data_IF_093173235355
#
_entry.id   IF_093173235355
#
_cell.length_a   1.000
_cell.length_b   1.000
_cell.length_c   1.000
_cell.angle_alpha   90.00
_cell.angle_beta   90.00
_cell.angle_gamma   90.00
#
_symmetry.space_group_name_H-M   'P 1'
#
loop_
_entity.id
_entity.type
_entity.pdbx_description
1 polymer ?
#
# COMPACT_ATOMS: atom_id res chain seq x y z
N UNK A 1 16.57 2.11 -21.76
CA UNK A 1 16.49 2.21 -20.67
C UNK A 1 17.09 3.21 -19.88
N UNK A 2 16.00 4.17 -19.57
CA UNK A 2 16.27 5.15 -18.76
C UNK A 2 16.22 5.22 -17.07
N UNK A 3 17.31 4.85 -16.52
CA UNK A 3 17.58 4.76 -15.41
C UNK A 3 16.46 6.02 -14.58
N UNK A 4 15.24 5.52 -13.97
CA UNK A 4 14.51 6.98 -13.12
C UNK A 4 15.64 7.08 -11.99
N UNK A 5 16.09 7.61 -11.61
CA UNK A 5 16.62 8.05 -10.36
C UNK A 5 15.89 8.17 -9.32
N UNK A 6 15.87 7.27 -8.47
CA UNK A 6 14.93 7.14 -7.71
C UNK A 6 15.44 8.24 -6.29
N UNK A 7 14.62 9.15 -6.15
CA UNK A 7 15.30 10.29 -5.05
C UNK A 7 15.21 9.49 -3.55
N UNK A 8 16.59 9.66 -3.09
CA UNK A 8 16.96 8.96 -1.77
C UNK A 8 16.44 9.90 -0.93
N UNK A 9 15.57 9.76 0.47
CA UNK A 9 15.06 10.61 1.31
C UNK A 9 15.93 10.27 2.40
N UNK A 10 16.06 11.14 3.37
CA UNK A 10 16.95 11.12 4.49
C UNK A 10 16.23 11.34 5.60
N UNK A 11 16.07 10.34 6.35
CA UNK A 11 15.20 10.85 8.10
C UNK A 11 16.10 9.93 9.03
N UNK A 12 15.34 10.65 10.10
CA UNK A 12 16.03 10.46 11.10
C UNK A 12 15.25 9.20 12.06
N UNK A 13 16.15 7.57 12.10
CA UNK A 13 15.32 7.03 12.35
C UNK A 13 15.68 6.50 13.87
N UNK A 14 14.58 7.04 14.51
CA UNK A 14 14.83 6.88 15.99
C UNK A 14 14.70 5.54 16.17
N UNK A 15 13.91 4.28 15.96
CA UNK A 15 13.28 2.96 16.22
C UNK A 15 14.83 2.27 16.78
N UNK A 16 16.40 3.12 16.22
CA UNK A 16 17.39 2.46 15.96
C UNK A 16 17.91 2.86 17.53
N UNK A 17 18.41 2.10 18.45
CA UNK A 17 18.68 2.99 19.67
C UNK A 17 19.70 3.93 19.80
N UNK A 18 20.10 4.63 19.08
CA UNK A 18 20.85 5.85 18.57
C UNK A 18 20.76 6.74 17.58
N UNK A 19 19.03 6.58 17.37
CA UNK A 19 18.33 8.08 16.33
C UNK A 19 19.79 8.68 15.13
N UNK A 20 19.78 7.03 14.08
CA UNK A 20 20.65 7.31 13.00
C UNK A 20 19.41 7.41 12.08
N UNK A 21 20.44 8.82 11.23
CA UNK A 21 20.21 9.64 9.84
C UNK A 21 20.45 8.29 8.80
N UNK A 22 19.04 7.69 8.26
CA UNK A 22 18.85 6.45 7.33
C UNK A 22 18.45 7.44 5.69
N UNK A 23 19.24 6.95 4.62
CA UNK A 23 18.66 7.44 3.62
C UNK A 23 18.25 6.44 3.23
N UNK A 24 17.03 6.39 2.31
CA UNK A 24 16.03 4.86 1.51
C UNK A 24 15.60 5.72 0.48
N UNK A 25 15.60 5.12 -0.55
CA UNK A 25 15.13 5.05 -1.83
C UNK A 25 13.72 5.09 -1.73
N UNK A 26 12.78 6.25 -1.56
CA UNK A 26 11.02 6.01 -1.06
C UNK A 26 10.37 5.61 -2.53
N UNK A 27 11.11 4.44 -2.84
CA UNK A 27 10.26 3.41 -3.48
C UNK A 27 9.76 2.26 -2.74
N UNK A 28 8.48 1.68 -3.45
CA UNK A 28 8.53 0.41 -2.78
C UNK A 28 8.92 -0.56 -2.48
N UNK A 29 9.62 -1.11 -1.47
CA UNK A 29 10.69 -2.14 -1.19
C UNK A 29 9.80 -3.61 -1.12
N UNK A 30 9.61 -4.30 -2.51
CA UNK A 30 9.01 -5.65 -2.66
C UNK A 30 9.75 -6.58 -2.01
N UNK A 31 10.89 -6.41 -0.91
CA UNK A 31 11.15 -7.56 0.09
C UNK A 31 11.17 -6.96 1.67
N UNK A 32 10.41 -5.88 1.80
CA UNK A 32 10.25 -5.38 3.23
C UNK A 32 8.68 -5.91 3.58
N UNK A 33 8.38 -5.52 5.19
CA UNK A 33 7.38 -6.06 5.18
C UNK A 33 6.10 -4.91 4.72
N UNK A 34 4.98 -5.64 4.87
CA UNK A 34 3.90 -5.10 4.07
C UNK A 34 3.70 -4.92 2.46
N UNK A 35 5.02 -5.61 1.95
CA UNK A 35 4.98 -5.42 0.23
C UNK A 35 3.70 -6.32 -0.32
N UNK A 36 3.29 -5.70 -1.31
CA UNK A 36 2.71 -6.38 -2.56
C UNK A 36 2.90 -6.30 -3.80
N UNK A 37 3.90 -6.97 -4.50
CA UNK A 37 4.62 -6.85 -5.84
C UNK A 37 4.23 -8.02 -6.55
N UNK A 38 4.72 -8.07 -7.71
CA UNK A 38 4.55 -9.00 -8.81
C UNK A 38 3.53 -9.52 -9.00
N UNK A 39 3.00 -10.77 -8.95
CA UNK A 39 2.35 -11.43 -9.84
C UNK A 39 1.16 -12.47 -7.99
N UNK A 40 0.40 -11.54 -7.63
CA UNK A 40 1.00 -10.97 -6.22
C UNK A 40 1.37 -11.69 -5.47
N UNK A 41 2.55 -11.51 -5.17
CA UNK A 41 3.69 -11.64 -3.99
C UNK A 41 3.51 -10.50 -2.79
N UNK A 42 3.16 -11.79 -1.54
CA UNK A 42 2.83 -10.71 -0.16
C UNK A 42 3.56 -10.64 0.81
N UNK A 43 4.15 -10.10 1.55
CA UNK A 43 5.11 -10.29 2.63
C UNK A 43 4.25 -9.66 4.11
N UNK A 44 4.55 -10.53 4.96
CA UNK A 44 3.31 -10.86 6.18
C UNK A 44 3.95 -9.44 6.76
N UNK A 45 3.30 -8.87 8.12
CA UNK A 45 3.86 -8.88 9.15
C UNK A 45 4.91 -9.40 9.86
N UNK A 46 4.58 -10.87 9.53
CA UNK A 46 5.20 -11.57 10.64
C UNK A 46 6.38 -12.05 9.48
N UNK A 47 6.67 -11.41 8.58
CA UNK A 47 8.09 -11.37 7.56
C UNK A 47 7.83 -12.50 6.42
N UNK A 48 6.50 -13.39 6.52
CA UNK A 48 6.43 -14.42 6.19
C UNK A 48 6.09 -13.95 4.75
N UNK A 49 7.00 -14.89 3.27
CA UNK A 49 6.51 -14.66 2.18
C UNK A 49 5.13 -15.27 1.70
N UNK A 50 3.87 -14.91 0.90
CA UNK A 50 3.22 -15.50 0.25
C UNK A 50 2.49 -14.70 -0.49
N UNK A 51 1.60 -16.04 -1.38
CA UNK A 51 0.72 -15.79 -2.35
C UNK A 51 -0.69 -15.61 -2.27
N UNK A 52 -1.21 -14.65 -2.85
CA UNK A 52 -2.61 -15.08 -2.61
C UNK A 52 -3.11 -13.92 -4.54
N UNK A 53 -3.55 -15.57 -5.06
CA UNK A 53 -4.50 -15.21 -6.10
C UNK A 53 -5.25 -14.53 -6.40
N UNK A 54 -5.95 -14.16 -5.63
CA UNK A 54 -7.15 -13.03 -5.84
C UNK A 54 -8.12 -13.91 -7.34
N UNK A 55 -8.89 -12.85 -8.38
CA UNK A 55 -9.38 -13.31 -9.36
C UNK A 55 -9.73 -11.93 -10.19
N UNK A 56 -9.09 -12.25 -11.73
CA UNK A 56 -9.32 -11.23 -12.45
C UNK A 56 -10.64 -10.33 -12.55
N UNK A 57 -10.35 -8.75 -12.42
CA UNK A 57 -11.47 -8.42 -12.54
C UNK A 57 -12.37 -8.34 -11.14
N UNK A 58 -11.57 -8.65 -10.46
CA UNK A 58 -12.69 -8.59 -8.45
C UNK A 58 -11.78 -7.52 -8.17
N UNK A 59 -12.56 -7.47 -6.96
CA UNK A 59 -12.25 -6.85 -5.87
C UNK A 59 -11.67 -7.68 -4.02
N UNK A 60 -10.65 -7.45 -3.51
CA UNK A 60 -10.32 -8.03 -2.58
C UNK A 60 -9.77 -7.23 -1.31
N UNK A 61 -10.57 -6.90 -0.19
CA UNK A 61 -9.86 -6.16 1.52
C UNK A 61 -8.43 -7.18 1.42
N UNK A 62 -7.34 -5.83 1.47
CA UNK A 62 -5.79 -6.36 2.02
C UNK A 62 -6.23 -5.91 3.48
N UNK A 63 -6.88 -4.96 3.48
CA UNK A 63 -7.05 -4.39 5.20
C UNK A 63 -8.55 -4.47 5.30
N UNK A 64 -8.72 -4.04 6.82
CA UNK A 64 -10.15 -4.09 7.51
C UNK A 64 -10.07 -3.83 8.99
N UNK A 65 -9.76 -2.53 9.34
CA UNK A 65 -10.21 -2.66 10.83
C UNK A 65 -10.66 -1.52 11.44
N UNK A 66 -11.09 -1.37 12.79
CA UNK A 66 -12.27 -0.27 12.77
C UNK A 66 -11.91 1.27 11.88
N UNK A 67 -10.96 1.60 11.93
CA UNK A 67 -11.03 3.19 11.15
C UNK A 67 -10.38 2.99 9.71
N UNK A 68 -9.96 1.61 9.12
CA UNK A 68 -9.39 1.70 7.85
C UNK A 68 -9.86 0.28 7.38
N UNK A 69 -9.98 0.73 5.71
CA UNK A 69 -10.42 -0.36 4.74
C UNK A 69 -9.56 -0.22 3.67
N UNK A 70 -8.41 -1.24 3.35
CA UNK A 70 -8.22 -0.87 1.83
C UNK A 70 -8.24 -2.20 0.92
N UNK A 71 -8.90 -1.88 -0.17
CA UNK A 71 -9.35 -2.92 -0.94
C UNK A 71 -8.31 -2.84 -2.05
N UNK A 72 -8.17 -4.18 -3.14
CA UNK A 72 -7.04 -3.99 -3.86
C UNK A 72 -8.37 -4.34 -4.92
N UNK A 73 -8.41 -3.93 -6.20
CA UNK A 73 -8.75 -4.32 -7.63
C UNK A 73 -7.77 -4.98 -8.45
N UNK A 74 -8.29 -6.26 -8.57
CA UNK A 74 -6.97 -7.09 -9.58
C UNK A 74 -7.28 -7.26 -11.29
N UNK A 75 -6.30 -7.31 -11.73
CA UNK A 75 -6.58 -7.36 -12.87
C UNK A 75 -6.02 -8.68 -13.42
N UNK A 76 -6.21 -9.45 -14.66
CA UNK A 76 -5.38 -10.74 -14.52
C UNK A 76 -5.82 -11.47 -16.06
N UNK A 77 -5.03 -12.53 -16.73
CA UNK A 77 -5.51 -13.35 -17.80
C UNK A 77 -5.34 -14.43 -17.55
N UNK A 78 -5.67 -15.64 -17.90
CA UNK A 78 -5.79 -17.02 -18.29
C UNK A 78 -5.52 -17.95 -19.40
N UNK A 79 -4.24 -17.90 -19.77
CA UNK A 79 -4.23 -18.42 -20.91
C UNK A 79 -4.57 -19.90 -20.88
N UNK A 80 -5.04 -20.52 -21.91
CA UNK A 80 -6.02 -21.70 -22.41
C UNK A 80 -5.81 -22.95 -21.09
N UNK A 81 -4.09 -23.34 -21.35
CA UNK A 81 -4.09 -24.50 -20.19
C UNK A 81 -3.64 -24.42 -18.85
N UNK A 82 -3.97 -23.16 -18.27
CA UNK A 82 -4.12 -22.78 -17.05
C UNK A 82 -5.24 -22.93 -16.18
N UNK A 83 -5.45 -23.61 -15.12
CA UNK A 83 -6.77 -23.51 -14.13
C UNK A 83 -6.87 -22.54 -13.43
N UNK A 84 -6.07 -20.93 -13.26
CA UNK A 84 -6.25 -20.18 -12.41
C UNK A 84 -5.43 -18.56 -13.57
N UNK A 85 -6.11 -17.84 -12.85
CA UNK A 85 -5.71 -16.39 -13.62
C UNK A 85 -4.43 -16.30 -12.84
N UNK A 86 -3.43 -15.47 -13.82
CA UNK A 86 -2.01 -14.89 -13.37
C UNK A 86 -3.10 -13.16 -12.79
N UNK A 87 -2.99 -12.81 -12.33
CA UNK A 87 -3.16 -11.37 -11.80
C UNK A 87 -2.18 -10.51 -10.85
N UNK A 88 -3.02 -9.10 -10.92
CA UNK A 88 -1.79 -8.56 -10.37
C UNK A 88 -2.83 -6.90 -9.74
N UNK A 89 -1.82 -6.40 -9.13
CA UNK A 89 -2.99 -4.97 -8.70
C UNK A 89 -3.07 -3.99 -8.91
N UNK A 90 -4.14 -4.05 -10.28
CA UNK A 90 -4.29 -2.43 -10.62
C UNK A 90 -4.77 -1.54 -9.74
N UNK A 91 -5.24 -2.04 -8.38
CA UNK A 91 -5.76 -0.21 -7.79
C UNK A 91 -6.14 -0.42 -6.59
N UNK A 92 -5.96 0.38 -5.60
CA UNK A 92 -5.90 0.66 -4.15
C UNK A 92 -7.70 1.75 -4.21
N UNK A 93 -8.21 0.91 -3.08
CA UNK A 93 -9.44 1.83 -2.79
C UNK A 93 -9.13 2.07 -1.41
N UNK A 94 -8.89 3.00 -0.79
CA UNK A 94 -8.79 3.31 0.93
C UNK A 94 -9.61 4.50 1.42
N UNK A 95 -10.51 3.34 2.88
CA UNK A 95 -11.89 3.87 3.06
C UNK A 95 -11.33 4.77 4.29
N UNK A 96 -11.85 5.36 5.17
CA UNK A 96 -11.19 6.29 6.02
C UNK A 96 -12.39 6.71 6.99
N UNK A 97 -13.29 7.02 8.08
CA UNK A 97 -14.06 7.66 8.22
C UNK A 97 -15.41 7.64 7.29
N UNK A 98 -15.64 8.78 6.70
CA UNK A 98 -16.60 8.80 6.05
C UNK A 98 -16.11 9.31 4.75
N UNK A 99 -14.63 9.07 4.31
CA UNK A 99 -13.86 9.26 3.10
C UNK A 99 -13.31 8.11 2.39
N UNK A 100 -13.19 8.02 1.31
CA UNK A 100 -12.53 7.50 0.12
C UNK A 100 -11.49 7.98 -0.60
N UNK A 101 -10.59 7.61 -0.97
CA UNK A 101 -9.57 7.85 -1.71
C UNK A 101 -9.04 6.32 -2.59
N UNK A 102 -8.58 6.77 -4.19
CA UNK A 102 -8.14 5.78 -5.11
C UNK A 102 -6.74 5.68 -5.65
N UNK A 103 -5.85 5.17 -5.86
CA UNK A 103 -5.05 4.95 -6.65
C UNK A 103 -4.98 4.10 -7.82
N UNK A 104 -4.73 4.45 -9.34
CA UNK A 104 -5.36 3.46 -9.95
C UNK A 104 -3.84 3.52 -10.98
N UNK A 105 -3.72 2.36 -11.36
CA UNK A 105 -3.11 1.89 -12.65
C UNK A 105 -3.67 2.34 -14.01
N UNK A 106 -3.12 3.06 -14.82
CA UNK A 106 -3.85 3.34 -16.16
C UNK A 106 -3.64 2.25 -17.26
N UNK A 107 -4.78 1.90 -17.72
CA UNK A 107 -4.97 0.64 -18.57
C UNK A 107 -4.10 1.37 -20.16
N UNK A 108 -3.02 0.76 -20.64
CA UNK A 108 -2.28 0.88 -21.90
C UNK A 108 -2.15 -0.22 -22.74
N UNK A 109 -1.84 -0.15 -23.88
CA UNK A 109 -1.41 -0.80 -24.90
C UNK A 109 -0.11 -1.10 -24.98
N UNK A 110 0.32 0.05 -24.91
CA UNK A 110 2.41 -0.14 -25.09
C UNK A 110 2.33 0.97 -23.54
N UNK A 111 3.40 0.38 -23.07
CA UNK A 111 4.16 1.30 -22.08
C UNK A 111 5.21 2.53 -22.64
N UNK A 112 5.16 3.34 -22.14
CA UNK A 112 5.44 4.73 -22.56
C UNK A 112 6.50 5.23 -21.12
N UNK A 113 7.44 4.94 -20.70
CA UNK A 113 8.46 5.69 -19.79
C UNK A 113 8.35 7.23 -19.83
N UNK A 114 7.80 7.53 -20.57
CA UNK A 114 7.38 9.42 -20.46
C UNK A 114 6.23 9.89 -19.90
N UNK A 115 5.49 8.97 -19.94
CA UNK A 115 4.19 9.05 -19.51
C UNK A 115 3.56 8.77 -18.01
N UNK A 116 2.83 9.49 -17.50
CA UNK A 116 2.31 8.92 -15.86
C UNK A 116 1.03 8.16 -16.19
N UNK A 117 1.22 6.83 -15.59
CA UNK A 117 0.19 6.25 -15.70
C UNK A 117 -0.84 6.01 -13.99
N UNK A 118 -0.47 6.87 -13.54
CA UNK A 118 -1.19 6.69 -12.18
C UNK A 118 -2.53 7.69 -12.47
N UNK A 119 -3.44 7.19 -11.88
CA UNK A 119 -5.06 8.17 -11.44
C UNK A 119 -5.45 7.83 -10.58
N UNK A 120 -5.90 9.25 -9.74
CA UNK A 120 -6.31 9.48 -8.49
C UNK A 120 -7.70 10.07 -8.45
N UNK A 121 -8.42 9.16 -7.25
CA UNK A 121 -9.39 10.06 -6.82
C UNK A 121 -9.44 10.27 -4.93
N UNK A 122 -10.62 11.23 -4.84
CA UNK A 122 -10.67 11.55 -3.53
C UNK A 122 -12.31 11.89 -2.97
N UNK A 123 -13.39 11.44 -2.52
CA UNK A 123 -14.61 11.45 -2.38
C UNK A 123 -15.21 11.42 -3.67
N UNK A 124 -14.91 10.34 -4.92
CA UNK A 124 -15.44 10.55 -6.38
C UNK A 124 -14.47 11.73 -7.09
N UNK A 125 -14.18 12.43 -6.37
CA UNK A 125 -13.38 13.47 -8.15
C UNK A 125 -11.87 13.38 -7.85
N UNK A 126 -11.64 13.42 -9.22
CA UNK A 126 -10.30 13.40 -9.78
C UNK A 126 -9.33 14.04 -9.11
N UNK A 127 -8.34 13.56 -8.65
CA UNK A 127 -7.10 14.44 -8.54
C UNK A 127 -5.91 14.46 -9.34
N UNK A 128 -5.56 16.10 -9.37
CA UNK A 128 -4.47 16.44 -10.79
C UNK A 128 -3.11 16.72 -9.58
N UNK A 129 -2.96 15.56 -9.73
CA UNK A 129 -1.14 16.19 -9.24
C UNK A 129 -0.01 16.12 -9.99
N UNK A 130 0.58 17.34 -10.27
CA UNK A 130 1.75 17.69 -10.99
C UNK A 130 2.68 16.67 -11.07
N UNK A 131 3.38 16.71 -12.53
CA UNK A 131 4.27 16.00 -12.58
C UNK A 131 5.23 16.76 -12.25
N UNK A 132 6.66 15.59 -11.36
CA UNK A 132 7.34 16.39 -10.99
C UNK A 132 7.87 15.87 -9.50
N UNK A 133 9.50 15.58 -9.06
CA UNK A 133 9.86 14.76 -7.79
C UNK A 133 9.27 15.82 -6.53
N UNK A 134 8.72 15.10 -5.69
CA UNK A 134 8.21 16.29 -4.46
C UNK A 134 7.07 17.17 -4.92
N UNK A 135 6.44 16.70 -6.04
CA UNK A 135 4.74 17.47 -6.28
C UNK A 135 3.98 16.82 -5.11
N UNK A 136 3.35 17.97 -4.46
CA UNK A 136 2.28 17.41 -3.28
C UNK A 136 1.04 17.18 -3.66
N UNK A 137 0.13 16.80 -3.26
CA UNK A 137 -1.41 17.31 -2.81
C UNK A 137 -1.82 16.87 -1.81
N UNK A 138 -2.79 17.29 -1.13
CA UNK A 138 -3.94 17.28 0.57
C UNK A 138 -4.78 17.25 -0.10
N UNK A 139 -5.41 16.65 0.60
CA UNK A 139 -7.02 16.97 0.44
C UNK A 139 -7.81 18.02 1.58
N UNK A 140 -9.03 18.71 1.38
CA UNK A 140 -8.44 19.74 2.14
C UNK A 140 -8.88 20.28 3.71
N UNK A 141 -9.18 18.65 4.13
CA UNK A 141 -9.03 18.91 6.00
C UNK A 141 -7.54 17.97 6.19
N UNK A 142 -6.41 17.91 5.35
CA UNK A 142 -5.29 16.97 5.41
C UNK A 142 -5.63 15.75 5.97
N UNK A 143 -6.45 14.93 5.85
CA UNK A 143 -6.41 13.64 6.22
C UNK A 143 -5.68 12.52 5.23
N UNK A 144 -5.63 13.22 3.89
CA UNK A 144 -4.47 12.05 2.51
C UNK A 144 -3.73 13.24 2.68
N UNK A 145 -2.44 13.26 2.34
CA UNK A 145 -1.26 13.64 1.68
C UNK A 145 -1.02 12.72 0.56
N UNK A 146 -0.46 13.25 -0.55
CA UNK A 146 0.24 12.81 -1.79
C UNK A 146 1.57 13.37 -2.01
N UNK A 147 2.25 12.33 -1.95
CA UNK A 147 3.69 12.95 -2.32
C UNK A 147 4.37 12.54 -3.80
N UNK A 148 4.60 13.17 -4.74
CA UNK A 148 5.50 12.44 -5.95
C UNK A 148 6.86 12.16 -5.70
N UNK A 149 7.46 10.78 -5.38
CA UNK A 149 8.98 10.43 -5.14
C UNK A 149 9.73 10.35 -6.34
N UNK A 150 9.32 10.36 -7.55
CA UNK A 150 10.15 10.47 -9.10
C UNK A 150 9.05 11.47 -9.58
N UNK A 151 9.48 11.58 -10.74
CA UNK A 151 8.76 12.43 -12.02
C UNK A 151 7.44 12.26 -12.29
N UNK A 152 7.61 10.77 -12.14
CA UNK A 152 6.11 9.48 -12.62
C UNK A 152 5.97 8.54 -12.11
N UNK A 153 4.87 7.92 -12.15
CA UNK A 153 4.88 6.17 -11.93
C UNK A 153 4.87 6.15 -10.17
N UNK A 154 5.50 6.83 -9.23
CA UNK A 154 6.12 7.07 -7.68
C UNK A 154 5.59 8.07 -7.08
N UNK A 155 4.50 7.25 -6.27
CA UNK A 155 4.18 8.32 -5.07
C UNK A 155 3.94 7.44 -3.69
N UNK A 156 3.71 8.52 -2.53
CA UNK A 156 3.84 8.08 -1.13
C UNK A 156 2.32 8.55 -1.18
N UNK A 157 1.63 7.95 -0.69
CA UNK A 157 0.20 8.51 0.14
C UNK A 157 0.31 8.07 1.79
N UNK A 158 -0.07 9.29 2.46
CA UNK A 158 -0.39 9.08 3.72
C UNK A 158 -1.52 9.17 4.29
N UNK A 159 -1.85 8.77 5.33
CA UNK A 159 -2.99 8.87 5.85
C UNK A 159 -2.37 9.10 7.48
N UNK A 160 -2.76 9.97 7.87
CA UNK A 160 -1.47 10.78 9.39
C UNK A 160 -1.79 9.75 10.57
N UNK A 161 -1.00 9.31 11.02
CA UNK A 161 -1.32 8.29 12.28
C UNK A 161 -1.74 7.07 11.86
N UNK A 162 -2.05 6.17 10.29
CA UNK A 162 -2.76 5.29 10.36
C UNK A 162 -1.80 4.16 9.40
N UNK A 163 -1.40 5.18 8.40
CA UNK A 163 -0.82 4.53 7.11
C UNK A 163 -0.28 5.35 6.16
N UNK A 164 0.73 4.72 5.99
CA UNK A 164 1.52 5.37 4.42
C UNK A 164 1.42 4.10 3.28
N UNK A 165 1.43 4.42 2.55
CA UNK A 165 1.38 3.24 1.11
C UNK A 165 2.10 4.43 0.05
N UNK A 166 3.54 3.14 -0.16
CA UNK A 166 4.38 3.88 -1.39
C UNK A 166 3.72 2.91 -2.28
N UNK A 167 4.00 3.50 -3.64
CA UNK A 167 2.88 2.61 -5.12
C UNK A 167 3.97 3.07 -6.41
N UNK A 168 4.60 1.86 -7.00
CA UNK A 168 4.91 2.74 -8.06
C UNK A 168 4.11 1.85 -9.08
N UNK A 169 4.11 2.31 -10.41
CA UNK A 169 3.45 1.68 -11.44
C UNK A 169 4.56 0.61 -12.19
N UNK A 170 4.30 -0.06 -12.91
CA UNK A 170 5.20 -0.83 -13.26
C UNK A 170 3.91 -1.62 -14.86
N UNK A 171 5.19 -1.73 -15.92
CA UNK A 171 4.03 -2.92 -17.01
C UNK A 171 4.58 -4.44 -16.88
N UNK A 172 3.91 -5.29 -17.23
CA UNK A 172 4.49 -6.43 -17.32
C UNK A 172 5.58 -6.29 -18.54
N UNK A 173 6.98 -7.16 -18.40
CA UNK A 173 7.97 -6.75 -19.39
C UNK A 173 8.35 -7.93 -20.34
N UNK A 174 8.71 -7.77 -21.46
CA UNK A 174 8.75 -9.04 -22.57
C UNK A 174 9.26 -10.24 -21.33
N UNK A 175 10.69 -10.00 -20.99
CA UNK A 175 11.19 -10.86 -20.31
C UNK A 175 10.68 -11.52 -19.10
N UNK A 176 9.89 -10.52 -18.52
CA UNK A 176 9.00 -11.31 -17.26
C UNK A 176 7.92 -12.73 -17.98
N UNK A 177 6.98 -11.58 -19.58
CA UNK A 177 6.21 -12.64 -19.64
C UNK A 177 7.00 -13.76 -20.78
N UNK A 178 8.45 -13.86 -20.83
CA UNK A 178 9.14 -14.80 -21.05
C UNK A 178 9.53 -16.45 -20.00
N UNK A 179 10.16 -15.75 -19.15
CA UNK A 179 10.49 -16.33 -17.82
C UNK A 179 9.03 -16.66 -17.56
N UNK A 180 7.99 -15.97 -17.11
CA UNK A 180 6.53 -16.83 -16.46
C UNK A 180 5.62 -17.37 -17.76
N UNK A 181 6.13 -16.99 -18.67
CA UNK A 181 5.01 -17.87 -19.96
C UNK A 181 3.59 -17.01 -19.64
N UNK A 182 3.45 -15.80 -19.23
CA UNK A 182 2.16 -15.24 -18.92
C UNK A 182 1.66 -15.10 -20.13
N UNK A 183 2.01 -15.22 -21.74
CA UNK A 183 0.89 -15.24 -22.64
C UNK A 183 0.23 -13.88 -22.79
N UNK A 184 1.13 -12.25 -22.69
CA UNK A 184 0.51 -11.09 -22.64
C UNK A 184 0.40 -11.13 -23.85
N UNK A 185 -0.98 -10.68 -24.33
CA UNK A 185 -1.35 -9.94 -25.64
C UNK A 185 -0.99 -8.77 -25.88
N UNK A 186 -1.06 -8.60 -27.48
CA UNK A 186 0.14 -7.21 -27.82
C UNK A 186 -0.84 -5.84 -27.40
N UNK A 187 -2.19 -6.05 -27.19
CA UNK A 187 -2.94 -5.14 -27.21
C UNK A 187 -3.04 -4.52 -25.61
N UNK A 188 -2.43 -4.97 -24.52
CA UNK A 188 -2.84 -4.52 -22.85
C UNK A 188 -0.82 -4.88 -22.57
N UNK A 189 -0.33 -3.77 -22.00
CA UNK A 189 0.73 -3.82 -20.70
C UNK A 189 0.57 -4.51 -19.80
N UNK A 190 -0.32 -4.61 -19.36
CA UNK A 190 -0.81 -4.84 -17.77
C UNK A 190 -0.32 -3.68 -17.01
N UNK A 191 -0.60 -3.08 -16.85
CA UNK A 191 0.21 -2.02 -15.78
C UNK A 191 -0.43 -2.20 -14.87
N UNK A 192 0.31 -2.13 -14.00
CA UNK A 192 -0.22 -2.92 -12.04
C UNK A 192 0.66 -1.77 -11.44
N UNK A 193 0.50 -1.83 -10.12
CA UNK A 193 0.86 -1.48 -8.53
C UNK A 193 1.73 -2.49 -8.41
N UNK A 194 3.28 -1.93 -8.09
CA UNK A 194 4.25 -2.16 -6.60
C UNK A 194 3.68 -1.84 -5.58
N UNK A 195 3.24 -1.98 -4.23
CA UNK A 195 2.93 -1.43 -3.24
C UNK A 195 3.26 -2.04 -1.91
N UNK A 196 3.71 -0.70 -1.19
CA UNK A 196 4.42 -1.24 0.29
C UNK A 196 3.67 -0.55 1.59
N UNK A 197 2.97 -1.28 2.14
CA UNK A 197 2.20 -0.36 3.41
C UNK A 197 3.11 -0.60 4.21
N UNK A 198 3.02 0.67 5.09
CA UNK A 198 3.36 0.52 6.68
C UNK A 198 2.52 1.02 7.46
N UNK A 199 2.18 0.39 8.19
CA UNK A 199 1.39 0.69 9.11
C UNK A 199 1.67 1.37 10.61
N UNK A 200 0.77 2.59 11.45
CA UNK A 200 1.10 2.86 12.67
C UNK A 200 0.37 2.78 14.01
N UNK A 201 -1.13 2.11 13.58
CA UNK A 201 -1.95 2.10 14.64
C UNK A 201 -3.61 0.66 14.05
N UNK A 202 -2.78 -0.19 14.18
CA UNK A 202 -3.60 -1.70 13.58
C UNK A 202 -3.90 -2.04 14.71
N UNK A 203 -5.38 -2.48 14.94
CA UNK A 203 -5.45 -2.87 16.19
C UNK A 203 -5.38 -4.53 16.22
N UNK A 204 -5.76 -5.41 17.18
CA UNK A 204 -4.86 -6.63 17.59
C UNK A 204 -6.31 -7.40 16.83
N UNK A 205 -7.23 -6.69 16.35
CA UNK A 205 -8.44 -7.14 15.51
C UNK A 205 -8.29 -7.54 14.05
N UNK A 206 -7.83 -6.59 13.27
CA UNK A 206 -7.51 -6.26 12.00
C UNK A 206 -7.84 -7.66 11.25
N UNK A 207 -8.48 -7.04 10.33
CA UNK A 207 -8.97 -8.62 9.23
C UNK A 207 -8.38 -8.29 7.79
N UNK A 208 -8.47 -9.15 6.75
CA UNK A 208 -8.12 -8.94 5.30
C UNK A 208 -6.29 -9.68 4.78
N UNK A 209 -6.87 -10.10 3.77
CA UNK A 209 -5.84 -11.05 2.93
C UNK A 209 -4.13 -10.26 3.41
N UNK A 210 -3.32 -9.24 3.82
CA UNK A 210 -2.22 -8.84 4.11
C UNK A 210 -2.25 -8.97 5.46
N UNK A 211 -3.22 -7.72 6.09
CA UNK A 211 -2.73 -7.35 7.73
C UNK A 211 -3.34 -8.78 8.57
N UNK A 212 -4.17 -9.65 8.03
CA UNK A 212 -4.04 -10.78 9.44
C UNK A 212 -2.55 -11.19 9.79
N UNK A 213 -1.94 -11.43 9.30
CA UNK A 213 -0.60 -11.42 9.66
C UNK A 213 -0.37 -10.18 10.68
N UNK A 214 -0.89 -9.71 10.41
CA UNK A 214 -0.16 -8.79 12.18
C UNK A 214 -1.00 -8.82 12.91
N UNK A 215 -1.75 -9.91 13.14
CA UNK A 215 -2.34 -10.30 14.51
C UNK A 215 -1.74 -10.78 15.63
N UNK A 216 -1.71 -11.03 16.65
CA UNK A 216 -0.39 -11.34 17.65
C UNK A 216 -0.80 -12.77 17.90
N UNK A 217 -1.83 -13.52 17.11
CA UNK A 217 -2.30 -14.48 18.00
C UNK A 217 -1.97 -15.42 15.94
N UNK A 218 -1.65 -14.65 15.16
CA UNK A 218 -1.79 -15.16 14.02
C UNK A 218 -0.62 -16.77 13.85
N UNK A 219 -1.08 -17.74 13.19
CA UNK A 219 -0.30 -18.76 12.87
C UNK A 219 -0.41 -18.65 11.03
N UNK A 220 0.54 -18.82 10.91
CA UNK A 220 0.83 -18.66 9.34
C UNK A 220 0.51 -19.90 8.76
N UNK A 221 -0.59 -20.20 7.60
CA UNK A 221 -0.66 -21.48 7.38
C UNK A 221 -0.18 -21.49 6.08
N UNK A 222 0.83 -20.60 5.60
CA UNK A 222 1.95 -21.06 4.71
C UNK A 222 2.80 -22.03 5.03
N UNK A 223 2.98 -23.01 4.29
CA UNK A 223 3.80 -24.20 4.33
C UNK A 223 4.79 -23.77 4.52
N UNK A 224 6.14 -24.02 5.23
CA UNK A 224 7.39 -23.60 5.15
C UNK A 224 8.03 -24.72 4.64
N UNK A 225 9.16 -23.99 3.39
CA UNK A 225 10.05 -24.51 2.86
C UNK A 225 9.16 -25.13 1.39
N UNK A 226 8.26 -24.65 0.73
CA UNK A 226 7.45 -24.31 -0.11
C UNK A 226 7.94 -23.26 -0.84
N UNK A 227 8.06 -23.29 -2.28
CA UNK A 227 8.79 -22.16 -2.56
C UNK A 227 7.46 -20.70 -3.56
N UNK A 228 6.34 -21.24 -3.03
CA UNK A 228 5.41 -20.17 -3.56
C UNK A 228 4.24 -21.13 -2.82
N UNK A 229 4.13 -20.28 -1.46
CA UNK A 229 2.98 -20.65 -0.78
C UNK A 229 1.63 -19.61 -0.60
N UNK A 230 0.74 -20.38 -1.62
CA UNK A 230 -0.46 -19.97 -1.17
C UNK A 230 -1.44 -19.89 -0.20
N UNK A 231 -1.72 -18.41 0.01
CA UNK A 231 -2.62 -18.41 0.90
C UNK A 231 -4.07 -18.11 0.53
N UNK A 232 -5.00 -18.95 1.07
CA UNK A 232 -6.64 -19.33 0.38
C UNK A 232 -7.27 -17.22 0.70
N UNK A 233 -8.40 -17.21 0.31
CA UNK A 233 -8.90 -16.15 1.48
C UNK A 233 -9.94 -15.25 1.06
N UNK A 234 -10.18 -15.56 -0.55
CA UNK A 234 -10.96 -15.06 -1.83
C UNK A 234 -12.64 -15.09 -1.63
N UNK A 235 -13.05 -16.03 -0.69
CA UNK A 235 -14.46 -16.06 -0.09
C UNK A 235 -14.52 -15.37 0.92
N UNK A 236 -13.72 -14.75 1.49
CA UNK A 236 -13.49 -14.16 3.00
C UNK A 236 -13.40 -12.36 2.79
N UNK A 237 -12.83 -12.27 1.76
CA UNK A 237 -12.05 -10.89 2.15
C UNK A 237 -12.64 -10.52 0.42
N UNK A 238 -13.19 -11.23 -0.41
CA UNK A 238 -14.02 -10.24 -1.63
C UNK A 238 -14.96 -9.14 -1.63
N UNK A 239 -14.90 -8.33 -1.94
CA UNK A 239 -15.75 -6.95 -1.77
C UNK A 239 -16.59 -6.84 -3.46
N UNK A 240 -17.59 -6.42 -3.26
CA UNK A 240 -18.58 -5.65 -4.01
C UNK A 240 -18.15 -4.88 -5.32
N UNK A 241 -17.18 -3.70 -5.01
CA UNK A 241 -16.10 -2.60 -5.34
C UNK A 241 -15.28 -2.48 -4.47
N UNK A 242 -14.28 -1.50 -5.36
CA UNK A 242 -13.37 -1.06 -4.86
C UNK A 242 -12.96 0.17 -3.36
N UNK A 243 -15.00 0.48 -3.49
CA UNK A 243 -15.00 1.04 -2.08
C UNK A 243 -16.13 0.39 -1.33
N UNK A 244 -16.27 -0.76 -1.36
CA UNK A 244 -17.63 -1.96 -0.73
C UNK A 244 -16.81 -2.37 1.17
N UNK A 245 -17.54 -2.56 1.89
CA UNK A 245 -17.53 -3.12 2.93
C UNK A 245 -17.91 -4.13 3.06
N UNK A 246 -18.53 -4.79 2.44
CA UNK A 246 -19.32 -6.07 2.72
C UNK A 246 -18.50 -7.56 2.41
N UNK A 247 -17.22 -7.70 2.56
CA UNK A 247 -16.84 -8.58 2.81
C UNK A 247 -17.22 -9.38 4.19
N UNK A 248 -16.91 -10.58 4.08
CA UNK A 248 -17.42 -11.65 5.11
C UNK A 248 -16.84 -11.41 6.37
N UNK A 249 -15.63 -11.10 6.45
CA UNK A 249 -14.27 -10.58 7.54
C UNK A 249 -14.35 -9.53 8.16
N UNK A 250 -14.66 -8.73 6.49
CA UNK A 250 -14.78 -7.03 7.21
C UNK A 250 -15.35 -6.13 8.12
N UNK A 251 -14.61 -5.57 9.09
CA UNK A 251 -15.30 -4.94 10.55
C UNK A 251 -15.25 -3.36 10.38
N UNK A 252 -14.88 -3.12 8.98
CA UNK A 252 -15.07 -1.90 8.73
C UNK A 252 -16.09 -1.26 8.40
N UNK A 253 -16.56 -0.27 8.80
CA UNK A 253 -18.17 0.86 9.05
C UNK A 253 -17.90 2.06 8.71
N UNK A 254 -18.26 2.90 7.89
CA UNK A 254 -17.86 4.42 7.74
C UNK A 254 -18.93 5.17 8.81
N UNK A 255 -20.39 4.33 8.96
CA UNK A 255 -20.56 5.06 10.35
C UNK A 255 -19.64 4.92 11.87
N UNK A 256 -19.28 3.89 11.96
CA UNK A 256 -18.53 3.48 13.58
C UNK A 256 -17.23 4.55 13.52
N UNK A 257 -16.84 4.70 12.00
CA UNK A 257 -15.54 5.31 11.55
C UNK A 257 -15.65 6.77 11.93
N UNK A 258 -16.66 7.25 11.66
CA UNK A 258 -17.64 8.72 11.41
C UNK A 258 -17.68 8.96 13.05
N UNK A 259 -17.76 8.68 13.86
CA UNK A 259 -17.93 8.56 14.87
C UNK A 259 -17.41 8.26 16.21
N UNK A 260 -16.29 7.73 16.05
CA UNK A 260 -14.97 7.76 16.77
C UNK A 260 -14.08 8.93 16.63
N UNK A 261 -14.12 9.40 15.12
CA UNK A 261 -12.85 10.79 15.60
C UNK A 261 -14.04 11.58 16.44
N UNK A 262 -15.63 11.45 16.42
CA UNK A 262 -15.83 12.60 17.66
C UNK A 262 -15.41 12.26 18.88
N UNK A 263 -14.85 10.88 19.01
CA UNK A 263 -14.85 10.49 20.95
C UNK A 263 -13.29 10.93 21.36
N UNK A 264 -12.08 10.71 20.20
CA UNK A 264 -10.57 11.34 20.90
C UNK A 264 -10.52 12.69 20.86
N UNK A 265 -10.77 12.83 22.15
CA UNK A 265 -9.81 13.96 22.99
C UNK A 265 -8.33 13.45 22.60
N UNK A 266 -8.15 15.00 22.09
CA UNK A 266 -6.96 15.23 22.09
C UNK A 266 -5.73 14.57 23.56
N UNK A 267 -5.11 13.91 22.95
CA UNK A 267 -3.77 13.29 23.46
C UNK A 267 -2.47 14.50 22.89
N UNK A 268 -2.32 15.61 23.74
CA UNK A 268 -1.30 16.70 23.18
C UNK A 268 -0.11 15.94 23.75
N UNK A 269 0.51 15.38 22.29
CA UNK A 269 1.93 15.26 21.88
C UNK A 269 2.66 16.96 21.91
N UNK A 270 2.76 17.02 22.88
CA UNK A 270 3.50 18.15 23.02
C UNK A 270 4.35 18.47 21.93
N UNK A 271 4.10 19.40 20.91
CA UNK A 271 5.06 20.04 20.21
C UNK A 271 6.36 20.45 20.89
N UNK A 272 7.45 19.80 21.04
CA UNK A 272 8.90 20.03 21.25
C UNK A 272 9.52 21.11 20.34
N UNK A 273 8.76 22.30 20.97
CA UNK A 273 9.74 23.52 20.76
C UNK A 273 11.71 23.66 21.42
N UNK A 274 12.58 22.96 20.34
CA UNK A 274 14.00 23.13 20.62
C UNK A 274 14.65 24.77 20.75
N UNK A 275 14.91 25.29 21.86
CA UNK A 275 15.24 26.63 21.92
C UNK A 275 17.11 26.23 21.24
N UNK A 276 17.19 26.73 20.39
CA UNK A 276 18.73 26.57 19.89
C UNK A 276 19.87 27.22 20.73
N UNK A 277 20.15 27.42 22.17
CA UNK A 277 20.93 27.64 23.17
C UNK A 277 21.75 26.47 23.61
N UNK A 278 23.07 26.20 23.06
CA UNK A 278 23.89 25.01 23.70
C UNK A 278 24.11 25.87 24.45
N UNK A 279 24.26 25.61 26.35
CA UNK A 279 25.06 26.12 27.45
C UNK A 279 24.44 25.08 28.40
N UNK A 280 25.57 24.00 28.74
CA UNK A 280 25.29 23.46 29.86
C UNK A 280 23.99 22.43 30.33
N UNK A 281 24.63 20.75 29.88
CA UNK A 281 24.76 19.77 31.21
C UNK A 281 22.96 19.31 31.75
N UNK A 282 22.37 18.54 30.87
CA UNK A 282 21.97 17.00 31.80
C UNK A 282 21.35 16.28 30.04
N UNK A 283 21.74 14.92 30.34
CA UNK A 283 20.93 14.49 29.62
C UNK A 283 19.55 13.66 29.70
N UNK A 284 18.55 13.67 29.16
CA UNK A 284 17.11 13.08 28.95
C UNK A 284 17.12 11.88 29.04
N UNK A 285 17.13 11.11 30.51
CA UNK A 285 16.71 9.74 30.80
C UNK A 285 15.41 8.83 30.45
N UNK A 286 15.13 8.12 29.44
CA UNK A 286 13.86 7.82 29.24
C UNK A 286 14.01 6.31 30.06
N UNK A 287 13.21 6.21 30.86
CA UNK A 287 13.23 5.11 31.93
C UNK A 287 11.74 3.96 31.04
N UNK A 288 12.54 2.70 30.72
CA UNK A 288 11.32 1.83 30.19
C UNK A 288 9.89 1.72 30.89
#
# INVERSE_FOLDING_TARGET
>A
MSIQKSQSSCYVNCDSPICKAECKNRIPNCNGLGAACYDPRFIGGDGVVFYFHGKSNEHFSLVSDSNLQINASFIGLRPAERRRDYTWIQGLGVLFGSHNFSVEATKETVWDDNMDHLKFSNDGKEIILPEGSLSEWNSQENYVKLERISSKNNVVISIPEVVEIAVNVVPITREDDRIHNYQIPSDDCFAHLEVQFRFFGLSPKVEGVLVRTYQPDFESPAKLGVAMPVVGGEDKYRTTSIFSTDCKYCMFSPVRAANQRHSSVVSDYGMLDCPSNLSRGNGIVCKK
#
